data_IF_514596618931
#
_entry.id   IF_514596618931
#
_cell.length_a   1.000
_cell.length_b   1.000
_cell.length_c   1.000
_cell.angle_alpha   90.00
_cell.angle_beta   90.00
_cell.angle_gamma   90.00
#
_symmetry.space_group_name_H-M   'P 1'
#
loop_
_entity.id
_entity.type
_entity.pdbx_description
1 polymer ?
#
# COMPACT_ATOMS: atom_id res chain seq x y z
N UNK A 1 -6.77 7.61 -25.08
CA UNK A 1 -6.68 6.04 -24.99
C UNK A 1 -6.57 5.59 -23.62
N UNK A 2 -7.67 4.67 -22.88
CA UNK A 2 -8.11 3.75 -22.13
C UNK A 2 -7.44 3.01 -21.45
N UNK A 3 -6.77 2.71 -20.18
CA UNK A 3 -6.01 1.39 -19.76
C UNK A 3 -7.51 0.50 -18.85
N UNK A 4 -6.95 -0.05 -18.26
CA UNK A 4 -7.47 -0.52 -17.20
C UNK A 4 -6.31 -1.06 -16.17
N UNK A 5 -6.41 -0.91 -14.99
CA UNK A 5 -5.13 -1.03 -13.76
C UNK A 5 -6.34 -1.51 -13.09
N UNK A 6 -5.79 -2.27 -12.26
CA UNK A 6 -5.97 -3.73 -11.07
C UNK A 6 -5.16 -3.04 -9.42
N UNK A 7 -5.78 -2.72 -8.73
CA UNK A 7 -5.15 -2.49 -7.42
C UNK A 7 -5.08 -3.45 -6.92
N UNK A 8 -4.06 -3.35 -5.95
CA UNK A 8 -4.10 -4.47 -4.71
C UNK A 8 -5.18 -4.91 -4.36
N UNK A 9 -5.94 -4.15 -4.31
CA UNK A 9 -7.05 -4.40 -3.51
C UNK A 9 -8.43 -5.22 -4.34
N UNK A 10 -7.73 -5.64 -5.49
CA UNK A 10 -8.73 -6.02 -6.62
C UNK A 10 -9.58 -4.88 -7.12
N UNK A 11 -9.45 -4.14 -7.36
CA UNK A 11 -10.64 -3.03 -7.44
C UNK A 11 -10.07 -2.50 -8.85
N UNK A 12 -10.78 -2.91 -9.82
CA UNK A 12 -10.27 -2.16 -11.43
C UNK A 12 -10.85 -0.48 -11.55
N UNK A 13 -9.36 0.25 -12.26
CA UNK A 13 -9.71 1.82 -12.45
C UNK A 13 -9.32 1.95 -13.86
N UNK A 14 -10.11 2.78 -14.55
CA UNK A 14 -10.11 3.11 -15.74
C UNK A 14 -9.15 4.65 -15.89
N UNK A 15 -8.38 4.34 -16.30
CA UNK A 15 -7.14 5.94 -16.68
C UNK A 15 -7.75 6.39 -18.22
N UNK A 16 -8.06 7.43 -18.26
CA UNK A 16 -7.44 7.81 -19.80
C UNK A 16 -6.46 8.69 -19.78
N UNK A 17 -5.70 7.64 -20.86
CA UNK A 17 -4.13 8.27 -21.15
C UNK A 17 -3.59 8.76 -23.02
N UNK A 18 -2.77 9.82 -22.65
CA UNK A 18 -2.14 9.75 -24.25
C UNK A 18 -0.94 9.53 -24.48
N UNK A 19 -0.65 9.02 -25.50
CA UNK A 19 0.40 8.68 -26.30
C UNK A 19 1.99 9.69 -25.87
N UNK A 20 1.52 10.81 -25.00
CA UNK A 20 2.46 11.56 -24.74
C UNK A 20 2.89 11.63 -23.26
N UNK A 21 1.91 11.04 -22.89
CA UNK A 21 2.14 10.57 -21.04
C UNK A 21 2.99 9.68 -20.81
N UNK A 22 4.02 10.59 -19.88
CA UNK A 22 5.14 9.72 -19.35
C UNK A 22 4.71 8.36 -18.39
N UNK A 23 5.42 7.06 -17.76
CA UNK A 23 5.20 6.20 -16.81
C UNK A 23 4.82 7.03 -15.37
N UNK A 24 5.57 8.39 -15.09
CA UNK A 24 5.46 9.03 -13.97
C UNK A 24 4.12 9.77 -14.06
N UNK A 25 3.77 10.46 -15.59
CA UNK A 25 2.60 10.65 -15.34
C UNK A 25 1.22 9.88 -15.03
N UNK A 26 1.57 8.53 -15.50
CA UNK A 26 0.68 7.55 -15.62
C UNK A 26 0.58 7.50 -13.78
N UNK A 27 1.53 7.43 -13.37
CA UNK A 27 1.56 6.84 -11.89
C UNK A 27 0.56 7.84 -10.99
N UNK A 28 1.01 9.17 -11.64
CA UNK A 28 0.17 10.30 -10.81
C UNK A 28 -1.36 10.02 -10.75
N UNK A 29 -1.79 10.15 -12.53
CA UNK A 29 -3.01 9.67 -12.59
C UNK A 29 -3.68 8.71 -11.86
N UNK A 30 -2.92 7.88 -11.48
CA UNK A 30 -3.08 6.92 -10.65
C UNK A 30 -3.86 6.97 -9.34
N UNK A 31 -2.71 8.19 -8.66
CA UNK A 31 -2.46 8.13 -7.50
C UNK A 31 -4.02 9.23 -7.04
N UNK A 32 -4.08 9.95 -7.96
CA UNK A 32 -5.30 10.63 -8.15
C UNK A 32 -6.76 10.31 -8.02
N UNK A 33 -6.81 9.40 -8.28
CA UNK A 33 -7.44 8.40 -8.76
C UNK A 33 -7.82 7.05 -7.63
N UNK A 34 -7.18 6.93 -6.85
CA UNK A 34 -6.63 6.34 -5.66
C UNK A 34 -6.69 7.51 -4.40
N UNK A 35 -7.71 8.11 -4.39
CA UNK A 35 -7.54 9.19 -2.89
C UNK A 35 -8.10 8.15 -1.73
N UNK A 36 -7.45 8.57 -0.85
CA UNK A 36 -7.98 8.07 0.30
C UNK A 36 -7.13 6.37 0.76
N UNK A 37 -6.31 5.79 0.34
CA UNK A 37 -5.50 4.67 0.73
C UNK A 37 -4.96 4.63 1.55
N UNK A 38 -4.74 5.54 2.23
CA UNK A 38 -3.90 5.49 3.95
C UNK A 38 -5.47 4.57 4.68
N UNK A 39 -6.59 5.36 4.26
CA UNK A 39 -7.60 5.17 5.36
C UNK A 39 -8.46 3.64 5.54
N UNK A 40 -7.33 2.50 4.14
CA UNK A 40 -8.11 1.28 3.77
C UNK A 40 -7.02 0.55 5.09
N UNK A 41 -6.04 1.45 5.69
CA UNK A 41 -4.97 0.34 6.68
C UNK A 41 -5.95 1.05 8.28
N UNK A 42 -6.74 1.64 7.83
CA UNK A 42 -7.81 1.64 9.26
C UNK A 42 -9.42 0.82 8.98
N UNK A 43 -9.45 0.42 10.11
CA UNK A 43 -11.33 -0.19 10.27
C UNK A 43 -11.26 0.37 11.55
N UNK A 44 -12.79 1.42 11.36
CA UNK A 44 -13.72 1.39 12.44
C UNK A 44 -14.42 0.22 12.91
N UNK A 45 -14.87 0.17 14.55
CA UNK A 45 -15.94 -0.86 14.72
C UNK A 45 -17.27 -0.22 15.01
N UNK A 46 -18.19 -0.83 15.05
CA UNK A 46 -19.60 -0.12 15.52
C UNK A 46 -19.46 1.06 17.10
N UNK A 47 -18.94 -0.22 17.78
CA UNK A 47 -17.98 0.94 19.43
C UNK A 47 -17.29 2.33 18.85
N UNK A 48 -17.20 2.65 17.62
CA UNK A 48 -15.89 3.63 17.70
C UNK A 48 -14.52 3.57 17.63
N UNK A 49 -14.10 1.97 17.63
CA UNK A 49 -12.63 1.95 17.89
C UNK A 49 -11.69 1.65 16.73
N UNK A 50 -10.85 2.19 16.66
CA UNK A 50 -10.48 2.49 15.27
C UNK A 50 -9.07 1.13 15.45
N UNK A 51 -9.12 0.21 14.34
CA UNK A 51 -8.00 -0.87 14.65
C UNK A 51 -7.31 -0.80 13.09
N UNK A 52 -5.72 -0.83 13.51
CA UNK A 52 -4.83 -0.98 12.54
C UNK A 52 -4.96 -1.73 11.57
N UNK A 53 -5.20 -2.01 10.33
CA UNK A 53 -4.94 -3.50 9.57
C UNK A 53 -3.58 -4.04 8.87
N UNK A 54 -2.66 -2.56 9.56
CA UNK A 54 -0.95 -3.18 9.11
C UNK A 54 -0.31 -3.00 9.98
N UNK A 55 0.97 -3.77 9.98
CA UNK A 55 2.39 -3.46 11.08
C UNK A 55 2.70 -2.08 10.84
N UNK A 56 2.90 -1.79 12.22
CA UNK A 56 4.00 -0.05 12.26
C UNK A 56 5.14 -0.87 12.21
N UNK A 57 6.16 0.32 11.40
CA UNK A 57 7.40 -0.07 11.76
C UNK A 57 8.52 0.11 13.25
N UNK A 58 9.20 -0.97 13.51
CA UNK A 58 9.77 -0.77 15.03
C UNK A 58 10.92 0.02 15.06
N UNK A 59 11.28 0.49 14.00
CA UNK A 59 12.47 1.37 13.67
C UNK A 59 12.15 3.22 14.56
N UNK A 60 12.59 4.01 15.37
CA UNK A 60 12.60 4.82 16.25
C UNK A 60 12.55 5.98 15.67
N UNK A 61 13.05 6.24 13.91
CA UNK A 61 13.11 7.33 13.36
C UNK A 61 11.82 6.70 12.15
N UNK A 62 11.11 5.90 12.08
CA UNK A 62 10.40 5.71 11.47
C UNK A 62 8.64 6.38 12.26
N UNK A 63 9.03 6.48 13.76
CA UNK A 63 8.08 7.00 14.78
C UNK A 63 6.36 6.04 14.27
N UNK A 64 5.45 6.91 14.95
CA UNK A 64 4.09 6.01 15.28
C UNK A 64 3.42 6.57 13.87
N UNK A 65 2.61 5.31 13.73
CA UNK A 65 1.94 5.98 12.07
C UNK A 65 2.87 5.39 10.68
N UNK A 66 3.84 5.07 10.89
CA UNK A 66 4.80 4.65 9.39
C UNK A 66 4.48 2.98 9.22
N UNK A 67 3.13 2.72 8.33
CA UNK A 67 3.03 1.68 8.28
C UNK A 67 4.04 0.43 7.40
N UNK A 68 4.35 -0.90 7.75
CA UNK A 68 4.77 -1.33 7.11
C UNK A 68 4.32 -1.93 5.57
N UNK A 69 4.60 -1.65 4.61
CA UNK A 69 4.09 -2.64 3.07
C UNK A 69 3.95 -4.75 3.69
N UNK A 70 3.05 -4.68 3.35
CA UNK A 70 2.59 -6.12 3.12
C UNK A 70 2.99 -7.01 1.81
N UNK A 71 3.96 -7.46 1.45
CA UNK A 71 4.04 -8.67 0.60
C UNK A 71 3.83 -9.83 0.85
N UNK A 72 4.05 -10.89 -0.25
CA UNK A 72 3.61 -12.15 -0.19
C UNK A 72 4.67 -12.99 0.76
N UNK A 73 5.99 -12.48 0.81
CA UNK A 73 7.15 -13.06 1.49
C UNK A 73 7.56 -12.14 2.21
N UNK A 74 7.29 -11.26 2.30
CA UNK A 74 7.80 -9.70 3.61
C UNK A 74 7.02 -8.70 3.42
N UNK A 75 7.22 -8.01 5.06
CA UNK A 75 7.03 -7.44 5.35
C UNK A 75 8.51 -6.57 4.82
N UNK A 76 7.66 -4.84 4.14
CA UNK A 76 9.25 -3.89 3.92
C UNK A 76 8.54 -2.35 4.30
N UNK A 77 9.56 -1.56 4.93
CA UNK A 77 9.50 -0.04 5.10
C UNK A 77 9.78 0.43 4.68
N UNK A 78 8.90 1.31 3.57
CA UNK A 78 9.19 2.08 2.89
C UNK A 78 9.53 3.37 3.25
N UNK A 79 10.26 3.87 4.88
CA UNK A 79 10.84 4.97 4.59
C UNK A 79 12.46 4.45 5.30
N UNK A 80 12.69 3.91 5.61
CA UNK A 80 14.14 3.10 6.59
C UNK A 80 14.41 2.19 5.76
N UNK A 81 13.62 1.13 4.77
CA UNK A 81 13.92 -0.42 4.38
C UNK A 81 14.17 -1.39 4.71
N UNK A 82 13.43 -0.91 6.33
CA UNK A 82 13.91 -2.26 7.19
C UNK A 82 12.63 -3.31 6.82
N UNK A 83 13.27 -4.54 6.79
CA UNK A 83 12.59 -5.72 5.93
C UNK A 83 12.23 -6.94 6.81
N UNK A 84 11.51 -7.52 7.13
CA UNK A 84 11.14 -8.70 7.43
C UNK A 84 10.33 -9.78 6.75
N UNK A 85 11.58 -11.19 6.72
CA UNK A 85 10.87 -12.12 5.66
C UNK A 85 10.09 -12.79 6.58
N UNK A 86 8.84 -13.04 6.29
CA UNK A 86 8.36 -14.80 6.72
C UNK A 86 9.25 -15.82 6.62
N UNK A 87 10.11 -16.67 8.18
CA UNK A 87 10.35 -18.00 7.80
C UNK A 87 8.97 -18.63 7.48
N UNK A 88 9.26 -19.70 6.70
CA UNK A 88 8.33 -20.84 6.10
C UNK A 88 8.71 -21.18 7.21
N UNK A 89 7.35 -21.74 8.26
CA UNK A 89 7.13 -22.78 8.66
C UNK A 89 8.14 -24.31 8.15
N UNK A 90 8.92 -24.53 8.12
CA UNK A 90 8.84 -25.62 6.69
C UNK A 90 10.24 -25.31 6.55
N UNK A 91 11.31 -25.58 8.06
CA UNK A 91 12.97 -25.60 7.60
C UNK A 91 12.66 -27.65 7.48
N UNK A 92 13.46 -27.28 5.94
CA UNK A 92 14.79 -28.83 6.36
C UNK A 92 15.50 -28.43 7.08
#
# INVERSE_FOLDING_TARGET
>A
MQIFVKTLTGKTITLEVESSDTIDNVKAKIQDKVKLAVLQFYKVDDSGKVQRLRKECPNAECGAGTFMANHFDRHYCGKCGLTYVYQKAGGD
#
